data_IF_498330781442
#
_entry.id   IF_498330781442
#
_cell.length_a   1.000
_cell.length_b   1.000
_cell.length_c   1.000
_cell.angle_alpha   90.00
_cell.angle_beta   90.00
_cell.angle_gamma   90.00
#
_symmetry.space_group_name_H-M   'P 1'
#
loop_
_entity.id
_entity.type
_entity.pdbx_description
1 polymer ?
#
# COMPACT_ATOMS: atom_id res chain seq x y z
N UNK A 1 13.27 -6.42 -9.61
CA UNK A 1 11.45 -6.12 -10.09
C UNK A 1 11.10 -5.44 -9.37
N UNK A 2 9.86 -4.48 -9.48
CA UNK A 2 9.50 -3.89 -8.56
C UNK A 2 7.62 -4.55 -8.61
N UNK A 3 8.04 -4.81 -7.23
CA UNK A 3 6.27 -5.54 -6.98
C UNK A 3 5.70 -4.77 -6.79
N UNK A 4 5.42 -3.58 -6.47
CA UNK A 4 4.81 -1.98 -6.36
C UNK A 4 4.71 -1.78 -7.23
N UNK A 5 4.76 -2.47 -8.61
CA UNK A 5 4.61 -2.16 -10.26
C UNK A 5 3.84 -2.93 -11.29
N UNK A 6 3.97 -4.35 -10.57
CA UNK A 6 3.93 -5.57 -11.06
C UNK A 6 2.43 -6.27 -10.57
N UNK A 7 1.43 -5.38 -10.01
CA UNK A 7 0.15 -5.59 -10.12
C UNK A 7 -1.05 -5.93 -11.13
N UNK A 8 -2.16 -6.32 -11.02
CA UNK A 8 -3.16 -7.19 -12.30
C UNK A 8 -3.92 -5.42 -12.60
N UNK A 9 -3.50 -4.52 -11.73
CA UNK A 9 -4.50 -3.03 -12.43
C UNK A 9 -3.49 -2.34 -13.09
N UNK A 10 -4.16 -1.42 -14.38
CA UNK A 10 -2.96 -0.54 -14.79
C UNK A 10 -1.56 -0.67 -15.12
N UNK A 11 -1.16 -1.82 -15.79
CA UNK A 11 0.47 -2.34 -15.25
C UNK A 11 0.76 -2.15 -16.60
N UNK A 12 1.90 -1.38 -16.43
CA UNK A 12 2.71 -0.83 -17.40
C UNK A 12 4.08 -1.09 -17.68
N UNK A 13 4.69 -1.19 -18.92
CA UNK A 13 6.17 -0.99 -18.92
C UNK A 13 6.66 0.16 -18.42
N UNK A 14 7.37 0.17 -17.14
CA UNK A 14 7.60 1.62 -17.02
C UNK A 14 9.44 1.65 -16.69
N UNK A 15 10.02 1.01 -16.77
CA UNK A 15 11.97 0.71 -16.98
C UNK A 15 11.98 -0.68 -17.83
N UNK A 16 12.90 -0.66 -18.51
CA UNK A 16 13.84 -1.89 -19.25
C UNK A 16 14.09 -2.53 -17.72
N UNK A 17 14.58 -4.06 -18.34
CA UNK A 17 15.07 -5.20 -16.89
C UNK A 17 16.11 -4.39 -16.64
N UNK A 18 16.40 -4.88 -15.05
CA UNK A 18 17.24 -4.11 -14.40
C UNK A 18 16.95 -2.35 -13.89
N UNK A 19 16.33 -2.04 -14.21
CA UNK A 19 15.56 -0.54 -14.13
C UNK A 19 14.71 -0.50 -12.52
N UNK A 20 15.02 0.67 -11.41
CA UNK A 20 14.22 0.83 -10.51
C UNK A 20 12.91 0.23 -10.26
N UNK A 21 12.37 1.13 -11.44
CA UNK A 21 10.68 0.69 -11.36
C UNK A 21 10.21 -0.73 -12.54
N UNK A 22 11.20 -1.69 -12.84
CA UNK A 22 11.23 -2.59 -13.76
C UNK A 22 10.04 -3.54 -13.34
N UNK A 23 8.68 -3.32 -13.90
CA UNK A 23 6.99 -3.53 -13.54
C UNK A 23 7.60 -5.02 -13.79
N UNK A 24 7.81 -5.88 -14.77
CA UNK A 24 8.07 -7.04 -15.17
C UNK A 24 8.08 -7.06 -16.66
N UNK A 25 7.87 -8.94 -17.20
CA UNK A 25 7.58 -8.76 -18.48
C UNK A 25 6.31 -8.86 -18.85
N UNK A 26 5.24 -9.01 -17.38
CA UNK A 26 4.22 -9.00 -18.02
C UNK A 26 3.47 -8.36 -16.60
N UNK A 27 1.98 -8.14 -16.41
CA UNK A 27 1.22 -8.20 -15.23
C UNK A 27 1.17 -9.67 -14.37
N UNK A 28 1.57 -9.38 -12.91
CA UNK A 28 1.53 -10.52 -12.00
C UNK A 28 2.79 -11.63 -12.12
N UNK A 29 3.70 -11.16 -13.32
CA UNK A 29 5.00 -12.12 -13.25
C UNK A 29 5.54 -12.79 -12.24
N UNK A 30 5.80 -11.75 -11.15
CA UNK A 30 6.01 -11.99 -9.80
C UNK A 30 5.35 -13.38 -9.11
N UNK A 31 6.03 -14.47 -8.53
CA UNK A 31 5.01 -15.57 -7.44
C UNK A 31 4.63 -14.55 -6.43
N UNK A 32 5.34 -13.69 -5.96
CA UNK A 32 5.08 -12.77 -4.64
C UNK A 32 3.60 -12.08 -4.65
N UNK A 33 3.28 -11.49 -6.47
CA UNK A 33 2.88 -10.54 -6.49
C UNK A 33 0.85 -11.31 -6.61
N UNK A 34 1.38 -12.36 -7.26
CA UNK A 34 0.25 -13.89 -7.24
C UNK A 34 -0.08 -14.16 -5.74
N UNK A 35 0.92 -14.51 -4.90
CA UNK A 35 0.28 -14.87 -3.51
C UNK A 35 -0.60 -13.67 -2.86
N UNK A 36 -0.09 -12.70 -2.92
CA UNK A 36 -0.64 -11.83 -2.31
C UNK A 36 -2.15 -11.15 -3.07
N UNK A 37 -1.96 -11.10 -4.19
CA UNK A 37 -3.31 -10.99 -5.16
C UNK A 37 -4.35 -11.93 -4.45
N UNK A 38 -3.80 -13.39 -4.94
CA UNK A 38 -4.38 -14.50 -4.44
C UNK A 38 -5.18 -14.65 -3.00
N UNK A 39 -4.03 -14.17 -1.77
CA UNK A 39 -4.65 -13.97 -0.26
C UNK A 39 -5.44 -12.95 -0.13
N UNK A 40 -5.75 -11.43 -1.19
CA UNK A 40 -6.51 -10.77 -1.14
C UNK A 40 -7.82 -10.80 -1.09
N UNK A 41 -8.26 -11.67 -2.31
CA UNK A 41 -9.34 -12.29 -3.32
C UNK A 41 -10.06 -13.27 -1.98
N UNK A 42 -8.54 -13.93 -1.67
CA UNK A 42 -9.47 -15.45 -0.55
C UNK A 42 -10.33 -14.16 1.26
N UNK A 43 -9.14 -13.52 1.28
CA UNK A 43 -9.83 -12.90 3.19
C UNK A 43 -10.79 -11.92 2.69
N UNK A 44 -10.91 -11.25 1.65
CA UNK A 44 -11.43 -10.12 1.40
C UNK A 44 -11.83 -9.18 2.35
N UNK A 45 -10.42 -8.58 2.86
CA UNK A 45 -10.45 -7.70 3.91
C UNK A 45 -11.29 -6.18 4.09
N UNK A 46 -11.37 -6.14 5.01
CA UNK A 46 -12.41 -4.13 5.13
C UNK A 46 -11.09 -3.76 5.01
N UNK A 47 -9.94 -3.72 5.55
CA UNK A 47 -8.96 -3.04 5.88
C UNK A 47 -7.69 -3.09 5.40
N UNK A 48 -6.65 -2.91 4.79
CA UNK A 48 -5.38 -3.37 4.26
C UNK A 48 -4.43 -2.08 4.57
N UNK A 49 -3.52 -2.18 5.36
CA UNK A 49 -2.65 -1.28 5.25
C UNK A 49 -0.96 -1.76 4.86
N UNK A 50 -0.71 -1.29 3.90
CA UNK A 50 -0.03 -1.74 2.68
C UNK A 50 1.67 -0.42 3.54
N UNK A 51 2.76 -1.06 3.93
CA UNK A 51 3.69 -0.21 4.89
C UNK A 51 5.09 -0.35 4.16
N UNK A 52 5.34 0.75 3.47
CA UNK A 52 6.43 1.46 3.14
C UNK A 52 7.09 2.39 4.31
N UNK A 53 8.92 2.89 3.00
CA UNK A 53 9.69 4.25 3.78
C UNK A 53 9.89 4.92 2.35
N UNK A 54 10.50 5.98 2.32
CA UNK A 54 10.46 6.83 3.54
C UNK A 54 9.77 8.49 3.62
N UNK A 55 8.47 8.44 3.06
CA UNK A 55 7.74 9.78 2.47
C UNK A 55 7.27 10.42 4.16
N UNK A 56 6.99 9.68 5.27
CA UNK A 56 6.23 10.54 6.68
C UNK A 56 5.11 10.35 6.29
N UNK A 57 4.10 9.70 5.76
CA UNK A 57 2.69 10.01 5.62
C UNK A 57 1.80 9.32 5.57
N UNK A 58 0.94 9.11 5.60
CA UNK A 58 -0.63 8.35 5.19
C UNK A 58 -1.20 9.04 3.71
N UNK A 59 -1.19 7.54 3.12
CA UNK A 59 -1.94 8.06 2.14
C UNK A 59 -3.42 7.42 1.53
N UNK A 60 -4.25 8.68 1.83
CA UNK A 60 -5.31 8.92 1.35
C UNK A 60 -6.10 8.90 -0.01
N UNK A 61 -5.62 8.75 -0.99
CA UNK A 61 -5.58 8.61 -2.63
C UNK A 61 -6.48 7.21 -2.50
N UNK A 62 -6.38 6.20 -1.54
CA UNK A 62 -7.31 5.35 -1.58
C UNK A 62 -8.16 5.08 -0.43
N UNK A 63 -9.40 3.33 -0.93
CA UNK A 63 -10.25 3.60 0.35
C UNK A 63 -10.77 4.27 1.39
N UNK A 64 -10.97 4.73 2.52
CA UNK A 64 -12.11 5.36 3.20
C UNK A 64 -11.22 6.16 3.82
N UNK A 65 -11.46 7.47 3.59
CA UNK A 65 -10.73 8.98 4.13
C UNK A 65 -11.19 9.11 5.38
N UNK A 66 -12.07 8.98 6.13
CA UNK A 66 -12.41 9.55 7.46
C UNK A 66 -11.25 7.71 8.25
N UNK A 67 -11.91 7.09 7.63
CA UNK A 67 -11.00 5.54 8.88
C UNK A 67 -9.19 5.96 8.50
N UNK A 68 -8.70 6.46 7.02
CA UNK A 68 -7.55 6.71 7.29
C UNK A 68 -7.05 7.98 7.97
N UNK A 69 -8.00 9.12 8.36
CA UNK A 69 -7.19 10.23 9.18
C UNK A 69 -7.79 9.77 10.43
N UNK A 70 -8.31 8.77 10.63
CA UNK A 70 -8.49 8.30 12.20
C UNK A 70 -6.93 7.97 12.58
N UNK A 71 -6.53 6.71 11.68
CA UNK A 71 -5.17 6.24 11.83
C UNK A 71 -4.02 6.86 11.89
N UNK A 72 -3.87 8.07 11.02
CA UNK A 72 -3.27 8.89 10.73
C UNK A 72 -2.98 9.95 12.04
N UNK A 73 -3.98 10.64 12.35
CA UNK A 73 -3.83 11.06 13.89
C UNK A 73 -3.78 10.61 15.04
N UNK A 74 -4.12 9.23 14.82
CA UNK A 74 -3.62 8.05 15.58
C UNK A 74 -1.78 7.88 16.27
N UNK A 75 -1.34 7.76 14.81
CA UNK A 75 0.09 7.86 15.23
C UNK A 75 0.77 8.56 14.90
N UNK A 76 0.09 10.09 14.64
CA UNK A 76 1.03 11.65 14.30
C UNK A 76 1.50 12.04 13.41
N UNK A 77 0.92 10.75 12.09
CA UNK A 77 1.43 11.46 10.77
C UNK A 77 0.29 12.02 10.12
N UNK A 78 0.72 12.47 8.77
CA UNK A 78 -0.21 13.60 8.03
C UNK A 78 -0.36 12.58 7.00
N UNK A 79 -2.13 12.77 6.64
CA UNK A 79 -2.86 12.09 6.07
C UNK A 79 -2.80 13.37 4.63
N UNK A 80 -2.33 12.60 3.95
CA UNK A 80 -2.24 13.71 2.81
C UNK A 80 -2.49 12.00 1.15
N UNK A 81 -3.01 13.25 0.17
CA UNK A 81 -3.11 12.84 -0.97
C UNK A 81 -1.88 12.60 -1.95
N UNK A 82 -1.44 11.38 -1.83
CA UNK A 82 -0.32 10.99 -2.28
C UNK A 82 -0.32 9.93 -3.73
N UNK A 83 -2.03 10.06 -4.65
CA UNK A 83 -2.17 9.88 -5.37
C UNK A 83 -1.64 8.27 -6.28
N UNK A 84 -2.15 7.63 -6.86
CA UNK A 84 -1.80 6.56 -7.83
C UNK A 84 -0.94 6.31 -8.76
N UNK A 85 -0.49 4.93 -8.33
CA UNK A 85 0.80 4.13 -9.33
C UNK A 85 0.25 3.25 -10.26
N UNK A 86 0.70 3.12 -11.18
CA UNK A 86 0.70 2.09 -12.29
C UNK A 86 0.93 1.32 -11.82
N UNK A 87 0.19 0.02 -11.97
CA UNK A 87 0.56 -1.87 -11.18
C UNK A 87 0.77 -1.80 -10.17
N UNK A 88 0.35 -0.57 -9.01
CA UNK A 88 0.99 -0.84 -7.53
C UNK A 88 -0.26 -1.53 -6.76
N UNK A 89 0.06 -2.45 -6.33
CA UNK A 89 -0.74 -3.51 -5.28
C UNK A 89 -2.14 -2.53 -4.50
N UNK A 90 -1.76 -1.58 -4.15
CA UNK A 90 -2.71 -0.89 -3.19
C UNK A 90 -3.86 0.02 -3.89
N UNK A 91 -3.25 -0.03 -5.27
CA UNK A 91 -4.90 0.58 -6.30
C UNK A 91 -5.12 -0.24 -7.16
N UNK A 92 -4.53 -1.14 -7.48
CA UNK A 92 -5.00 -2.49 -7.91
C UNK A 92 -6.46 -3.23 -6.70
N UNK A 93 -6.13 -2.94 -5.64
CA UNK A 93 -6.56 -3.47 -4.73
C UNK A 93 -7.92 -2.54 -4.06
N UNK A 94 -7.59 -1.17 -4.31
CA UNK A 94 -8.49 0.04 -4.35
C UNK A 94 -9.47 -0.27 -5.18
N UNK A 95 -9.01 -0.59 -6.85
CA UNK A 95 -10.03 -0.72 -7.53
C UNK A 95 -10.88 -1.57 -7.46
N UNK A 96 -10.18 -2.60 -7.47
CA UNK A 96 -11.13 -4.13 -7.28
C UNK A 96 -12.34 -4.52 -6.10
N UNK A 97 -11.77 -3.57 -5.33
CA UNK A 97 -12.75 -4.34 -3.80
C UNK A 97 -13.04 -2.43 -3.78
N UNK A 98 -14.34 -1.79 -4.71
CA UNK A 98 -14.41 -0.28 -4.00
C UNK A 98 -14.79 0.17 -2.44
N UNK A 99 -15.49 -1.27 -1.82
CA UNK A 99 -16.35 -0.99 -0.59
C UNK A 99 -14.85 -1.19 0.36
N UNK A 100 -14.12 -1.81 0.50
CA UNK A 100 -12.88 -1.93 1.06
C UNK A 100 -11.72 -0.73 1.54
N UNK A 101 -11.16 -0.80 2.65
CA UNK A 101 -10.30 0.67 3.04
C UNK A 101 -8.75 -0.38 2.70
N UNK A 102 -8.36 -0.26 1.49
CA UNK A 102 -6.90 -0.23 1.21
C UNK A 102 -6.05 1.02 1.37
N UNK A 103 -4.81 1.15 2.08
CA UNK A 103 -4.37 2.50 2.36
C UNK A 103 -2.67 2.34 2.63
N UNK A 104 -1.37 3.26 1.96
CA UNK A 104 -0.59 3.47 2.36
C UNK A 104 -0.19 4.06 3.50
N UNK A 105 0.86 3.62 4.41
CA UNK A 105 1.55 3.84 5.41
C UNK A 105 3.10 4.48 5.22
N UNK A 106 3.45 5.48 4.80
CA UNK A 106 5.40 6.21 4.56
C UNK A 106 5.69 6.41 5.94
N UNK A 107 6.18 5.25 6.50
CA UNK A 107 7.64 5.53 7.67
C UNK A 107 8.37 6.64 7.23
N UNK A 108 9.30 7.24 8.34
CA UNK A 108 9.84 8.50 8.15
C UNK A 108 11.40 7.26 7.87
N UNK A 109 12.22 8.17 7.46
CA UNK A 109 13.31 7.50 7.20
C UNK A 109 14.22 6.86 8.61
N UNK A 110 14.48 5.66 8.32
CA UNK A 110 16.01 5.17 9.74
C UNK A 110 14.29 4.52 10.34
N UNK A 111 14.98 3.53 11.42
CA UNK A 111 14.04 2.34 12.37
C UNK A 111 13.15 3.46 13.11
N UNK A 112 12.34 2.72 13.19
CA UNK A 112 10.95 3.32 14.08
C UNK A 112 11.50 3.25 15.35
N UNK A 113 11.28 3.69 16.55
CA UNK A 113 11.35 3.28 17.93
C UNK A 113 10.80 2.45 18.54
N UNK A 114 10.63 1.76 19.29
CA UNK A 114 9.63 0.79 19.94
C UNK A 114 8.35 1.50 20.37
N UNK A 115 7.87 2.64 20.83
CA UNK A 115 7.10 3.15 21.01
C UNK A 115 6.50 3.87 19.95
N UNK A 116 6.96 4.30 19.14
CA UNK A 116 6.66 4.27 17.37
C UNK A 116 5.32 3.20 16.78
N UNK A 117 6.03 1.72 16.79
CA UNK A 117 5.72 0.96 16.69
C UNK A 117 4.51 0.00 17.15
N UNK A 118 4.39 0.51 18.97
CA UNK A 118 3.78 0.28 19.52
C UNK A 118 2.07 1.13 19.12
N UNK A 119 2.44 2.23 19.09
CA UNK A 119 1.33 3.34 18.39
C UNK A 119 0.60 3.07 17.11
N UNK A 120 1.40 2.12 15.78
CA UNK A 120 0.90 2.05 14.92
C UNK A 120 0.43 0.32 15.19
N UNK A 121 1.18 -0.72 15.70
CA UNK A 121 -0.21 -1.61 16.34
C UNK A 121 -1.19 -1.41 16.76
N UNK A 122 -1.11 -0.67 18.04
CA UNK A 122 -2.50 -0.02 19.03
C UNK A 122 -3.52 0.30 17.79
N UNK A 123 -2.92 1.42 16.99
CA UNK A 123 -3.88 1.93 15.63
C UNK A 123 -4.20 1.16 15.13
N UNK A 124 -3.78 0.12 14.33
CA UNK A 124 -3.85 -0.70 13.89
C UNK A 124 -5.22 -1.97 14.31
N UNK A 125 -4.92 -2.06 15.53
CA UNK A 125 -6.26 -2.61 16.37
C UNK A 125 -7.58 -2.02 16.81
N UNK A 126 -7.29 -1.02 16.31
CA UNK A 126 -9.11 -0.13 16.88
C UNK A 126 -9.24 0.55 15.38
N UNK A 127 -9.12 0.05 14.36
CA UNK A 127 -9.83 0.03 12.54
C UNK A 127 -10.87 -1.30 12.62
#
# INVERSE_FOLDING_TARGET
MDLNRNGPYNWKVLDPPGGTYYAGPRAQSEPETRALVAAVRRICPDVTVWIHQHARLVDTSKGNRAVIRRYAHAVGLPAINYGTRSGSLPTWQHHAFPRTTPFVVEFPAGALSQAKVRAHVRAIGAL
#
